data_IF_071475220978
#
_entry.id   IF_071475220978
#
_cell.length_a   1.000
_cell.length_b   1.000
_cell.length_c   1.000
_cell.angle_alpha   90.00
_cell.angle_beta   90.00
_cell.angle_gamma   90.00
#
_symmetry.space_group_name_H-M   'P 1'
#
loop_
_entity.id
_entity.type
_entity.pdbx_description
1 polymer ?
#
# COMPACT_ATOMS: atom_id res chain seq x y z
N UNK A 1 -1.00 33.53 35.87
CA UNK A 1 -2.19 34.19 34.88
C UNK A 1 -1.17 34.90 33.65
N UNK A 2 -1.61 34.55 32.19
CA UNK A 2 -0.78 35.03 31.02
C UNK A 2 -1.45 35.70 30.65
N UNK A 3 -1.40 37.35 30.20
CA UNK A 3 -2.35 37.73 29.36
C UNK A 3 -2.05 37.21 28.18
N UNK A 4 -3.24 37.04 27.46
CA UNK A 4 -3.11 36.71 25.77
C UNK A 4 -3.54 38.16 25.27
N UNK A 5 -2.23 38.43 24.95
CA UNK A 5 -1.93 39.66 24.15
C UNK A 5 -3.02 39.35 22.89
N UNK A 6 -4.20 39.64 22.62
CA UNK A 6 -4.97 40.03 21.81
C UNK A 6 -4.72 40.60 20.36
N UNK A 7 -4.14 40.47 19.27
CA UNK A 7 -3.47 40.44 17.98
C UNK A 7 -4.24 41.30 17.82
N UNK A 8 -5.04 42.14 17.55
CA UNK A 8 -5.43 43.38 17.06
C UNK A 8 -5.02 43.35 15.36
N UNK A 9 -5.94 42.85 14.18
CA UNK A 9 -5.46 42.75 13.19
C UNK A 9 -5.60 44.44 12.21
N UNK A 10 -5.32 45.33 11.62
CA UNK A 10 -5.56 46.25 11.09
C UNK A 10 -6.64 46.59 9.90
N UNK A 11 -7.97 46.72 9.90
CA UNK A 11 -8.81 46.32 8.69
C UNK A 11 -8.81 47.17 7.59
N UNK A 12 -7.86 47.89 7.44
CA UNK A 12 -7.37 48.42 6.22
C UNK A 12 -6.24 47.25 5.41
N UNK A 13 -5.96 46.47 6.58
CA UNK A 13 -5.36 44.70 5.50
C UNK A 13 -6.45 44.59 4.65
N UNK A 14 -5.74 44.51 3.25
CA UNK A 14 -6.91 43.71 2.07
C UNK A 14 -6.71 42.37 2.32
N UNK A 15 -7.76 41.47 2.40
CA UNK A 15 -7.75 40.19 2.58
C UNK A 15 -6.43 39.69 1.58
N UNK A 16 -5.29 39.35 1.78
CA UNK A 16 -4.26 38.31 0.38
C UNK A 16 -5.32 37.33 -0.08
N UNK A 17 -6.24 37.44 -0.79
CA UNK A 17 -6.66 36.64 -1.62
C UNK A 17 -5.26 36.19 -2.88
N UNK A 18 -4.56 36.17 -2.26
CA UNK A 18 -3.93 34.95 -3.26
C UNK A 18 -4.45 33.43 -3.41
N UNK A 19 -5.15 33.04 -4.37
CA UNK A 19 -5.61 32.32 -4.45
C UNK A 19 -4.83 30.87 -3.99
N UNK A 20 -5.00 30.07 -2.99
CA UNK A 20 -4.52 28.98 -2.18
C UNK A 20 -4.13 28.10 -3.60
N UNK A 21 -2.48 28.35 -3.82
CA UNK A 21 -2.26 27.79 -4.90
C UNK A 21 -2.72 26.34 -5.72
N UNK A 22 -3.85 26.55 -6.54
CA UNK A 22 -4.20 26.03 -7.20
C UNK A 22 -3.90 24.42 -7.28
N UNK A 23 -4.70 23.73 -6.59
CA UNK A 23 -4.37 22.18 -5.68
C UNK A 23 -3.77 21.71 -7.18
N UNK A 24 -3.13 21.90 -7.50
CA UNK A 24 -2.33 20.99 -8.76
C UNK A 24 -2.41 19.79 -8.46
N UNK A 25 -3.37 18.93 -8.42
CA UNK A 25 -2.79 17.14 -8.15
C UNK A 25 -2.18 16.98 -8.31
N UNK A 26 -1.31 16.89 -6.99
CA UNK A 26 0.39 16.60 -6.33
C UNK A 26 0.71 15.22 -7.49
N UNK A 27 1.34 15.28 -9.22
CA UNK A 27 1.66 14.04 -9.51
C UNK A 27 1.70 12.90 -8.91
N UNK A 28 0.70 12.17 -8.61
CA UNK A 28 0.65 10.84 -7.82
C UNK A 28 1.91 10.36 -8.19
N UNK A 29 2.50 10.09 -7.41
CA UNK A 29 3.63 9.08 -7.45
C UNK A 29 3.05 7.93 -7.99
N UNK A 30 3.28 7.94 -9.41
CA UNK A 30 3.29 6.38 -10.20
C UNK A 30 3.18 5.15 -9.34
N UNK A 31 2.46 4.28 -8.92
CA UNK A 31 3.05 2.98 -8.04
C UNK A 31 4.27 2.29 -8.37
N UNK A 32 5.05 2.49 -7.71
CA UNK A 32 6.18 1.54 -7.94
C UNK A 32 6.04 0.18 -9.30
N UNK A 33 6.43 -0.03 -9.43
CA UNK A 33 6.33 -1.57 -10.27
C UNK A 33 6.36 -2.24 -9.09
N UNK A 34 5.72 -3.71 -9.16
CA UNK A 34 6.30 -4.63 -8.39
C UNK A 34 7.36 -5.33 -8.58
N UNK A 35 7.76 -4.99 -7.09
CA UNK A 35 9.55 -5.46 -6.89
C UNK A 35 9.82 -6.96 -7.57
N UNK A 36 10.55 -7.32 -8.44
CA UNK A 36 10.27 -9.07 -8.71
C UNK A 36 10.85 -9.68 -7.76
N UNK A 37 9.37 -10.14 -7.44
CA UNK A 37 9.51 -11.29 -6.19
C UNK A 37 11.06 -12.14 -5.67
N UNK A 38 11.49 -12.39 -4.99
CA UNK A 38 12.74 -13.15 -4.58
C UNK A 38 11.74 -14.56 -5.08
N UNK A 39 12.14 -15.60 -6.07
CA UNK A 39 12.12 -17.21 -6.25
C UNK A 39 12.47 -17.33 -4.90
N UNK A 40 11.56 -18.17 -4.25
CA UNK A 40 11.23 -19.09 -3.25
C UNK A 40 11.76 -20.61 -3.44
N UNK A 41 12.20 -20.90 -2.84
CA UNK A 41 12.57 -22.44 -2.86
C UNK A 41 12.10 -23.07 -2.68
N UNK A 42 11.41 -23.98 -3.97
CA UNK A 42 10.35 -24.91 -4.51
C UNK A 42 11.00 -26.13 -3.44
N UNK A 43 9.95 -26.64 -2.71
CA UNK A 43 10.07 -28.07 -1.82
C UNK A 43 10.07 -29.24 -2.93
N UNK A 44 11.08 -30.48 -3.36
CA UNK A 44 10.55 -31.27 -4.19
C UNK A 44 9.76 -32.16 -3.59
N UNK A 45 8.78 -32.44 -4.43
CA UNK A 45 7.62 -33.61 -4.65
C UNK A 45 8.26 -35.01 -4.87
N UNK A 46 8.73 -36.08 -4.17
CA UNK A 46 8.77 -37.29 -4.47
C UNK A 46 7.17 -38.05 -5.09
N UNK A 47 8.06 -38.53 -6.75
CA UNK A 47 6.54 -39.18 -6.73
C UNK A 47 6.49 -40.65 -5.82
N UNK A 48 5.16 -40.68 -5.03
CA UNK A 48 5.20 -41.78 -4.56
C UNK A 48 4.59 -42.77 -5.50
N UNK A 49 5.50 -43.74 -5.74
CA UNK A 49 5.41 -44.72 -6.51
C UNK A 49 4.85 -46.12 -5.69
N UNK A 50 3.34 -46.46 -5.50
CA UNK A 50 2.55 -47.27 -4.43
C UNK A 50 2.88 -48.48 -5.75
N UNK A 51 3.16 -49.67 -5.38
CA UNK A 51 3.10 -50.98 -6.18
C UNK A 51 1.50 -51.46 -6.52
N UNK A 52 1.64 -51.95 -7.30
CA UNK A 52 0.46 -52.68 -7.81
C UNK A 52 -0.11 -53.76 -6.68
N UNK A 53 0.99 -54.26 -6.20
CA UNK A 53 0.80 -54.99 -4.70
C UNK A 53 0.18 -54.31 -3.75
N UNK A 54 0.26 -53.09 -3.74
CA UNK A 54 -0.80 -52.34 -2.16
C UNK A 54 -1.54 -51.84 -2.76
N UNK A 55 -2.22 -51.98 -3.69
CA UNK A 55 -3.66 -51.70 -3.87
C UNK A 55 -4.52 -52.99 -3.84
N UNK A 56 -5.47 -53.23 -2.93
CA UNK A 56 -6.63 -54.20 -3.28
C UNK A 56 -7.71 -53.53 -3.36
N UNK A 57 -8.44 -54.09 -4.56
CA UNK A 57 -9.31 -53.84 -5.38
C UNK A 57 -10.78 -54.39 -4.57
N UNK A 58 -11.42 -53.55 -4.11
CA UNK A 58 -12.56 -54.34 -3.47
C UNK A 58 -13.96 -54.64 -4.42
N UNK A 59 -14.47 -55.32 -5.02
CA UNK A 59 -16.10 -55.60 -5.22
C UNK A 59 -17.19 -55.51 -4.43
N UNK A 60 -18.09 -54.35 -4.73
CA UNK A 60 -18.93 -54.06 -4.47
C UNK A 60 -20.15 -54.88 -5.28
#
# INVERSE_FOLDING_TARGET
>A
EKRFRQQSKDPRTPPSHQPEAEETPSPSPRPRPPDKLEEGEVEEVCEISTPASDVLVVEG
#
